data_IF_177570690602
#
_entry.id   IF_177570690602
#
_cell.length_a   1.000
_cell.length_b   1.000
_cell.length_c   1.000
_cell.angle_alpha   90.00
_cell.angle_beta   90.00
_cell.angle_gamma   90.00
#
_symmetry.space_group_name_H-M   'P 1'
#
loop_
_entity.id
_entity.type
_entity.pdbx_description
1 polymer ?
#
# COMPACT_ATOMS: atom_id res chain seq x y z
N UNK A 1 -11.08 -17.99 -4.74
CA UNK A 1 -12.43 -17.62 -4.47
C UNK A 1 -13.30 -19.13 -5.27
N UNK A 2 -13.89 -20.04 -4.94
CA UNK A 2 -14.52 -21.09 -5.10
C UNK A 2 -15.42 -20.81 -6.29
N UNK A 3 -15.88 -19.71 -6.32
CA UNK A 3 -17.51 -19.08 -6.92
C UNK A 3 -16.60 -18.65 -8.03
N UNK A 4 -15.56 -18.33 -8.28
CA UNK A 4 -15.02 -18.19 -9.55
C UNK A 4 -14.51 -19.51 -10.77
N UNK A 5 -14.74 -20.43 -10.33
CA UNK A 5 -14.36 -21.63 -11.05
C UNK A 5 -15.80 -22.20 -11.25
N UNK A 6 -16.59 -21.54 -11.72
CA UNK A 6 -18.16 -21.65 -12.68
C UNK A 6 -18.01 -22.31 -13.94
N UNK A 7 -18.19 -23.32 -14.00
CA UNK A 7 -18.52 -23.77 -15.73
C UNK A 7 -19.36 -22.51 -16.90
N UNK A 8 -18.37 -21.73 -17.35
CA UNK A 8 -18.96 -20.93 -18.63
C UNK A 8 -18.19 -19.48 -18.09
N UNK A 9 -17.22 -19.37 -17.43
CA UNK A 9 -16.69 -18.01 -17.22
C UNK A 9 -16.06 -18.18 -18.82
N UNK A 10 -16.02 -16.65 -19.33
CA UNK A 10 -14.94 -16.39 -20.62
C UNK A 10 -13.48 -15.18 -20.15
N UNK A 11 -13.75 -14.72 -18.82
CA UNK A 11 -13.00 -13.78 -18.72
C UNK A 11 -12.62 -13.83 -17.49
N UNK A 12 -11.72 -13.22 -16.76
CA UNK A 12 -11.67 -12.67 -15.42
C UNK A 12 -11.18 -11.18 -15.18
N UNK A 13 -11.74 -10.42 -14.37
CA UNK A 13 -11.36 -9.22 -14.33
C UNK A 13 -10.55 -9.21 -12.85
N UNK A 14 -9.67 -8.58 -12.53
CA UNK A 14 -8.88 -8.50 -11.39
C UNK A 14 -8.55 -6.93 -10.51
N UNK A 15 -8.72 -6.81 -9.37
CA UNK A 15 -8.03 -5.08 -9.24
C UNK A 15 -7.24 -5.36 -8.39
N UNK A 16 -5.99 -4.71 -8.67
CA UNK A 16 -4.58 -4.82 -7.84
C UNK A 16 -3.96 -6.29 -7.45
N UNK A 17 -3.46 -7.29 -8.11
CA UNK A 17 -3.39 -8.85 -7.89
C UNK A 17 -2.05 -8.41 -7.00
N UNK A 18 -1.79 -9.28 -5.91
CA UNK A 18 -0.67 -8.98 -5.38
C UNK A 18 0.32 -9.41 -5.80
N UNK A 19 0.42 -10.29 -6.91
CA UNK A 19 1.37 -11.05 -7.58
C UNK A 19 0.86 -11.32 -9.58
N UNK A 20 1.44 -10.28 -9.99
CA UNK A 20 1.20 -10.70 -11.45
C UNK A 20 1.16 -12.20 -12.36
N UNK A 21 1.81 -12.79 -11.67
CA UNK A 21 2.04 -14.06 -12.14
C UNK A 21 1.03 -14.87 -11.69
N UNK A 22 -0.07 -14.45 -11.06
CA UNK A 22 -1.38 -14.97 -10.89
C UNK A 22 -2.04 -15.69 -11.80
N UNK A 23 -2.43 -14.40 -12.96
CA UNK A 23 -2.80 -14.28 -14.15
C UNK A 23 -2.46 -15.48 -15.17
N UNK A 24 -1.15 -16.00 -15.02
CA UNK A 24 -0.33 -17.00 -15.71
C UNK A 24 -1.68 -18.42 -15.13
N UNK A 25 -1.91 -18.62 -14.02
CA UNK A 25 -2.62 -19.84 -13.48
C UNK A 25 -4.19 -20.13 -14.10
N UNK A 26 -4.65 -19.05 -14.69
CA UNK A 26 -5.85 -19.17 -15.61
C UNK A 26 -6.09 -19.25 -17.24
N UNK A 27 -6.71 -20.42 -17.53
CA UNK A 27 -6.69 -20.92 -18.61
C UNK A 27 -7.86 -19.74 -19.78
N UNK A 28 -8.22 -18.47 -19.06
CA UNK A 28 -9.39 -18.20 -19.53
C UNK A 28 -8.30 -16.09 -19.32
N UNK A 29 -8.46 -15.95 -20.47
CA UNK A 29 -8.28 -14.30 -20.42
C UNK A 29 -8.43 -13.46 -18.82
N UNK A 30 -7.30 -12.99 -18.48
CA UNK A 30 -7.49 -12.10 -17.24
C UNK A 30 -6.77 -10.92 -17.37
N UNK A 31 -7.61 -9.53 -17.45
CA UNK A 31 -7.50 -8.54 -17.11
C UNK A 31 -7.44 -7.78 -15.67
N UNK A 32 -5.97 -7.49 -15.51
CA UNK A 32 -5.26 -7.06 -13.62
C UNK A 32 -5.37 -5.55 -14.29
N UNK A 33 -6.36 -4.94 -13.35
CA UNK A 33 -6.82 -3.71 -13.14
C UNK A 33 -6.21 -2.78 -12.21
N UNK A 34 -5.39 -2.04 -12.02
CA UNK A 34 -4.85 -0.97 -11.07
C UNK A 34 -5.63 0.13 -10.30
N UNK A 35 -5.80 0.15 -8.97
CA UNK A 35 -6.33 1.24 -8.67
C UNK A 35 -5.51 2.75 -8.64
N UNK A 36 -4.33 2.57 -9.01
CA UNK A 36 -3.14 3.71 -9.15
C UNK A 36 -3.81 5.03 -9.92
N UNK A 37 -4.97 4.91 -11.07
CA UNK A 37 -5.57 6.25 -11.48
C UNK A 37 -6.32 6.64 -10.14
N UNK A 38 -7.40 6.06 -9.30
CA UNK A 38 -8.49 6.61 -8.46
C UNK A 38 -7.27 7.39 -7.06
N UNK A 39 -6.24 6.40 -6.64
CA UNK A 39 -5.01 7.17 -5.80
C UNK A 39 -4.91 8.59 -6.49
N UNK A 40 -3.88 8.60 -7.47
CA UNK A 40 -3.66 9.56 -8.26
C UNK A 40 -4.96 10.67 -8.34
N UNK A 41 -6.33 10.87 -8.61
CA UNK A 41 -7.31 11.21 -8.63
C UNK A 41 -7.44 11.96 -7.18
N UNK A 42 -7.38 11.28 -6.12
CA UNK A 42 -7.61 11.47 -4.31
C UNK A 42 -6.52 12.77 -4.12
N UNK A 43 -5.08 12.06 -4.59
CA UNK A 43 -3.81 13.06 -4.24
C UNK A 43 -4.03 14.14 -4.79
N UNK A 44 -4.33 14.12 -6.34
CA UNK A 44 -4.42 15.35 -6.72
C UNK A 44 -5.11 16.45 -5.55
N UNK A 45 -6.59 15.99 -5.96
CA UNK A 45 -8.03 16.28 -4.54
C UNK A 45 -7.26 17.08 -3.64
N UNK A 46 -6.63 16.03 -2.52
CA UNK A 46 -5.89 16.45 -1.59
C UNK A 46 -5.34 17.75 -1.42
N UNK A 47 -4.52 17.79 -2.57
CA UNK A 47 -3.35 19.17 -2.60
C UNK A 47 -2.45 19.29 -1.77
N UNK A 48 -1.75 17.84 -1.04
CA UNK A 48 -0.82 17.26 -0.30
C UNK A 48 0.33 18.14 -0.66
N UNK A 49 1.11 19.24 0.44
CA UNK A 49 2.44 19.72 -0.05
C UNK A 49 3.39 18.83 0.11
N UNK A 50 4.44 18.99 -1.11
CA UNK A 50 5.73 18.18 -0.99
C UNK A 50 5.10 16.63 -0.71
N UNK A 51 4.92 16.12 -1.69
CA UNK A 51 4.45 14.60 -2.00
C UNK A 51 5.39 13.80 -2.11
N UNK A 52 6.28 12.59 -1.72
CA UNK A 52 6.90 11.81 -1.82
C UNK A 52 6.60 10.12 -1.56
N UNK A 53 6.13 9.50 -2.67
CA UNK A 53 5.70 8.43 -2.52
C UNK A 53 6.49 7.26 -1.44
N UNK A 54 5.90 6.51 -1.00
CA UNK A 54 6.72 5.36 -0.32
C UNK A 54 6.11 3.89 -0.52
N UNK A 55 7.38 3.44 -0.85
CA UNK A 55 6.68 1.77 -0.49
C UNK A 55 7.36 1.19 0.58
N UNK A 56 5.97 0.31 1.36
CA UNK A 56 6.46 -0.05 2.84
C UNK A 56 7.24 -1.24 2.98
N UNK A 57 7.82 -1.89 2.24
CA UNK A 57 8.40 -2.73 1.62
C UNK A 57 8.96 -2.73 0.36
N UNK A 58 10.09 -3.55 -0.17
CA UNK A 58 10.86 -3.61 -0.86
C UNK A 58 9.90 -4.74 -2.40
N UNK A 59 8.88 -5.63 -1.95
CA UNK A 59 7.81 -6.07 -2.99
C UNK A 59 7.22 -5.24 -3.11
N UNK A 60 6.36 -3.56 -2.80
CA UNK A 60 5.80 -3.28 -3.37
C UNK A 60 6.31 -2.16 -4.05
N UNK A 61 7.60 -1.63 -4.75
CA UNK A 61 8.67 -0.88 -5.25
C UNK A 61 8.04 -0.38 -6.33
N UNK A 62 7.47 -1.92 -7.41
CA UNK A 62 7.34 -1.96 -8.75
C UNK A 62 5.42 -0.82 -8.84
N UNK A 63 5.02 -1.03 -7.91
CA UNK A 63 3.58 -0.37 -7.94
C UNK A 63 3.79 1.22 -7.26
N UNK A 64 4.47 1.45 -6.39
CA UNK A 64 4.89 2.81 -5.82
C UNK A 64 5.54 3.81 -6.73
N UNK A 65 6.39 2.99 -7.67
CA UNK A 65 7.26 3.29 -9.09
C UNK A 65 6.08 4.43 -9.82
N UNK A 66 5.34 3.26 -9.95
CA UNK A 66 4.52 3.42 -11.21
C UNK A 66 3.56 5.13 -10.89
N UNK A 67 3.31 4.94 -9.30
CA UNK A 67 2.47 5.97 -8.94
C UNK A 67 3.26 7.37 -8.80
N UNK A 68 4.39 7.30 -8.60
CA UNK A 68 5.41 8.40 -8.12
C UNK A 68 5.76 8.63 -9.44
N UNK A 69 5.99 8.31 -10.32
CA UNK A 69 6.15 8.41 -12.31
C UNK A 69 4.57 9.52 -12.35
N UNK A 70 3.45 9.32 -12.18
CA UNK A 70 2.83 9.71 -12.66
C UNK A 70 2.24 10.81 -11.92
N UNK A 71 2.90 10.65 -10.24
CA UNK A 71 2.69 12.03 -9.54
C UNK A 71 4.08 13.15 -9.99
N UNK A 72 4.94 12.36 -10.96
CA UNK A 72 5.84 13.84 -11.45
C UNK A 72 6.57 14.05 -9.93
N UNK A 73 7.10 13.28 -8.85
CA UNK A 73 7.58 12.79 -7.28
C UNK A 73 8.51 11.76 -7.17
N UNK A 74 9.56 12.17 -6.26
CA UNK A 74 10.47 10.49 -5.98
C UNK A 74 9.78 9.81 -5.53
N UNK A 75 10.67 8.79 -5.13
CA UNK A 75 10.45 7.42 -4.47
C UNK A 75 11.10 6.90 -3.09
N UNK A 76 10.42 7.00 -2.11
CA UNK A 76 10.98 6.17 -1.04
C UNK A 76 10.41 5.01 -0.49
N UNK A 77 11.72 4.08 0.15
CA UNK A 77 11.16 2.94 0.63
C UNK A 77 11.73 2.51 1.93
N UNK A 78 10.97 2.44 2.97
CA UNK A 78 10.62 1.25 3.89
C UNK A 78 11.45 0.03 3.81
N UNK A 79 13.28 -0.35 3.98
CA UNK A 79 13.50 -1.24 4.18
C UNK A 79 13.98 -2.38 5.43
N UNK A 80 13.11 -3.24 5.59
CA UNK A 80 12.60 -3.61 6.91
C UNK A 80 14.23 -5.19 7.33
N UNK A 81 15.09 -4.73 7.95
CA UNK A 81 16.16 -5.70 7.66
C UNK A 81 16.24 -5.86 9.21
N UNK A 82 16.61 -7.56 9.51
CA UNK A 82 16.82 -8.36 10.23
C UNK A 82 18.22 -8.53 10.22
N UNK A 83 19.17 -7.56 11.04
CA UNK A 83 20.64 -7.98 10.78
C UNK A 83 21.06 -8.79 11.41
N UNK A 84 20.27 -9.62 12.42
CA UNK A 84 20.62 -10.96 13.21
C UNK A 84 19.76 -11.51 13.54
N UNK A 85 19.66 -12.99 13.73
CA UNK A 85 18.52 -13.90 14.61
C UNK A 85 18.33 -13.33 15.85
N UNK A 86 17.40 -13.13 16.31
CA UNK A 86 16.78 -12.35 17.62
C UNK A 86 17.51 -10.93 17.81
N UNK A 87 17.59 -10.14 16.93
CA UNK A 87 17.78 -8.57 17.15
C UNK A 87 16.70 -8.25 16.72
N UNK A 88 16.12 -7.07 17.63
CA UNK A 88 15.29 -6.38 16.57
C UNK A 88 15.06 -6.23 15.16
N UNK A 89 13.78 -5.80 14.54
CA UNK A 89 13.91 -5.63 13.52
C UNK A 89 13.85 -4.13 13.31
N UNK A 90 15.67 -3.61 12.17
CA UNK A 90 15.61 -2.58 12.18
C UNK A 90 14.84 -1.92 10.84
N UNK A 91 14.30 -0.46 10.85
CA UNK A 91 13.55 -0.16 9.91
C UNK A 91 14.29 0.90 8.99
N UNK A 92 14.87 0.35 8.02
CA UNK A 92 15.75 1.59 7.06
C UNK A 92 15.08 2.27 5.82
N UNK A 93 15.43 3.55 5.98
CA UNK A 93 14.30 4.65 4.75
C UNK A 93 15.80 4.78 3.75
N UNK A 94 15.02 4.39 2.62
CA UNK A 94 15.64 4.98 1.56
C UNK A 94 15.15 6.06 0.67
N UNK A 95 15.85 6.82 0.67
CA UNK A 95 15.18 8.06 -0.03
C UNK A 95 15.35 9.41 1.01
N UNK A 96 14.81 10.56 0.06
CA UNK A 96 14.93 11.61 1.19
C UNK A 96 13.57 12.11 1.41
N UNK A 97 12.77 12.10 2.39
CA UNK A 97 11.58 12.09 2.99
C UNK A 97 11.52 13.30 4.23
N UNK A 98 12.84 13.80 4.34
CA UNK A 98 12.86 14.93 5.96
C UNK A 98 11.63 16.19 5.17
N UNK A 99 10.56 16.38 5.78
CA UNK A 99 9.97 17.78 5.96
C UNK A 99 8.81 17.06 4.78
N UNK A 100 8.69 16.01 4.33
CA UNK A 100 8.06 15.88 2.97
C UNK A 100 6.83 15.19 3.42
N UNK A 101 5.74 15.34 2.78
CA UNK A 101 4.16 14.38 3.03
C UNK A 101 4.75 12.90 2.38
N UNK A 102 4.35 12.21 2.98
CA UNK A 102 4.69 10.69 2.86
C UNK A 102 3.10 9.99 2.32
N UNK A 103 3.36 9.25 0.74
CA UNK A 103 1.97 8.82 0.74
C UNK A 103 2.26 7.37 0.47
N UNK A 104 2.31 6.49 1.31
CA UNK A 104 2.63 5.01 1.44
C UNK A 104 1.27 4.46 0.52
N UNK A 105 1.74 3.44 -0.62
CA UNK A 105 1.15 3.01 -1.51
C UNK A 105 1.07 1.49 -1.01
N UNK A 106 -0.24 0.52 -1.05
CA UNK A 106 0.16 -1.22 -1.02
C UNK A 106 -1.13 -1.57 -1.56
N UNK A 107 -1.49 -3.08 -1.93
CA UNK A 107 -2.28 -3.31 -2.55
C UNK A 107 -3.03 -3.87 -1.20
N UNK A 108 -2.67 -4.54 -0.57
CA UNK A 108 -3.18 -5.07 0.97
C UNK A 108 -2.70 -4.81 1.88
N UNK A 109 -3.73 -4.69 3.21
CA UNK A 109 -3.64 -4.27 3.87
C UNK A 109 -4.68 -4.98 5.32
N UNK A 110 -3.74 -5.92 5.76
CA UNK A 110 -3.99 -7.00 6.81
C UNK A 110 -4.45 -6.70 8.19
N UNK A 111 -3.68 -6.95 8.64
CA UNK A 111 -3.23 -6.51 10.23
C UNK A 111 -2.81 -5.32 10.68
N UNK A 112 -2.49 -4.99 10.02
CA UNK A 112 -2.11 -3.22 9.79
C UNK A 112 -0.50 -2.96 10.18
N UNK A 113 0.13 -4.23 10.97
CA UNK A 113 1.55 -4.37 11.41
C UNK A 113 2.92 -3.27 10.74
N UNK A 114 2.75 -3.92 9.61
CA UNK A 114 3.96 -3.25 8.53
C UNK A 114 3.55 -1.72 8.52
N UNK A 115 1.93 -1.69 7.71
CA UNK A 115 1.80 -0.08 7.82
C UNK A 115 2.47 1.09 8.83
N UNK A 116 2.00 0.91 9.80
CA UNK A 116 2.23 1.11 11.14
C UNK A 116 3.24 1.54 11.19
N UNK A 117 3.99 0.25 11.28
CA UNK A 117 5.61 0.39 11.75
C UNK A 117 6.13 1.24 10.99
N UNK A 118 5.89 1.64 9.44
CA UNK A 118 6.43 1.94 8.13
C UNK A 118 6.23 3.76 8.76
N UNK A 119 5.09 3.86 8.85
CA UNK A 119 4.51 5.32 9.10
C UNK A 119 5.18 5.95 10.70
N UNK A 120 5.45 4.70 11.92
CA UNK A 120 6.68 5.60 12.59
C UNK A 120 7.90 5.54 12.09
N UNK A 121 8.34 4.79 11.59
CA UNK A 121 9.78 4.86 11.03
C UNK A 121 10.22 6.33 10.46
N UNK A 122 9.27 6.71 9.18
CA UNK A 122 8.61 7.83 8.30
C UNK A 122 8.22 9.13 9.56
N UNK A 123 7.36 9.04 10.15
CA UNK A 123 7.55 10.25 11.30
C UNK A 123 8.88 10.44 12.26
N UNK A 124 9.73 9.55 12.59
CA UNK A 124 10.92 9.27 13.16
C UNK A 124 11.84 10.35 12.29
N UNK A 125 11.55 9.81 11.31
CA UNK A 125 12.65 10.37 10.43
C UNK A 125 12.25 11.83 9.89
N UNK A 126 11.23 12.42 10.47
CA UNK A 126 10.91 13.50 10.06
C UNK A 126 10.10 14.09 8.94
N UNK A 127 9.43 13.34 8.40
CA UNK A 127 7.83 13.06 7.37
C UNK A 127 7.06 14.25 8.10
N UNK A 128 6.70 15.01 7.16
CA UNK A 128 6.03 16.25 7.84
C UNK A 128 4.38 15.35 7.90
N UNK A 129 3.99 14.95 7.53
CA UNK A 129 2.78 13.94 6.86
C UNK A 129 2.98 12.22 6.40
N UNK A 130 2.04 11.64 7.16
CA UNK A 130 2.45 10.13 6.78
C UNK A 130 0.68 10.01 6.46
N UNK A 131 0.42 9.68 4.68
CA UNK A 131 -0.61 9.08 4.72
C UNK A 131 -0.55 7.71 3.65
N UNK A 132 -2.25 6.80 3.75
CA UNK A 132 -1.79 5.28 3.67
C UNK A 132 -3.04 5.11 2.55
N UNK A 133 -3.04 4.77 1.24
CA UNK A 133 -3.83 4.71 0.04
C UNK A 133 -3.76 2.64 -0.13
N UNK A 134 -4.39 2.41 0.21
CA UNK A 134 -4.51 0.39 0.30
C UNK A 134 -5.85 0.30 -0.90
N UNK A 135 -5.59 -0.68 -1.37
CA UNK A 135 -6.72 -1.27 -2.13
C UNK A 135 -7.65 -1.86 -1.72
N UNK A 136 -6.86 -3.00 -1.13
CA UNK A 136 -7.35 -4.25 -0.25
C UNK A 136 -7.81 -4.22 1.38
N UNK A 137 -8.16 -3.00 1.86
CA UNK A 137 -8.32 -2.73 3.27
C UNK A 137 -9.33 -4.12 3.84
N UNK A 138 -8.21 -5.37 4.05
CA UNK A 138 -8.86 -6.48 5.04
C UNK A 138 -8.98 -6.10 6.48
N UNK A 139 -8.25 -5.40 6.88
CA UNK A 139 -8.33 -5.15 8.54
C UNK A 139 -8.94 -6.01 9.47
N UNK A 140 -7.92 -7.15 9.30
CA UNK A 140 -8.02 -8.48 10.20
C UNK A 140 -7.93 -8.03 11.87
N UNK A 141 -8.43 -8.68 12.44
CA UNK A 141 -7.63 -8.83 14.45
C UNK A 141 -7.67 -7.87 14.66
N UNK A 142 -6.64 -7.05 14.81
CA UNK A 142 -6.10 -6.01 15.47
C UNK A 142 -6.07 -4.81 14.96
N UNK A 143 -5.92 -4.73 13.39
CA UNK A 143 -5.60 -3.97 12.52
C UNK A 143 -6.35 -2.00 12.60
N UNK A 144 -7.42 -2.31 13.62
CA UNK A 144 -8.30 -0.68 14.05
C UNK A 144 -7.30 -0.88 14.69
N UNK A 145 -7.12 -1.49 15.92
CA UNK A 145 -6.28 -0.24 17.01
C UNK A 145 -4.92 0.01 16.67
N UNK A 146 -3.90 -0.93 15.74
CA UNK A 146 -3.02 -0.74 15.38
C UNK A 146 -2.68 0.67 15.29
N UNK A 147 -3.99 1.14 13.57
CA UNK A 147 -4.21 2.25 13.21
C UNK A 147 -4.47 2.98 14.21
N UNK A 148 -4.91 2.95 15.18
CA UNK A 148 -5.24 4.27 15.91
C UNK A 148 -4.30 4.36 16.92
N UNK A 149 -3.54 3.51 17.18
CA UNK A 149 -2.59 3.54 17.95
C UNK A 149 -0.98 4.63 16.92
N UNK A 150 -1.07 4.14 15.72
CA UNK A 150 -0.18 4.68 14.90
C UNK A 150 0.21 6.21 14.63
N UNK A 151 0.88 7.01 14.36
CA UNK A 151 1.63 7.95 13.90
C UNK A 151 1.23 8.46 12.00
N UNK A 152 -0.18 7.20 11.66
CA UNK A 152 -0.73 7.67 10.57
C UNK A 152 -1.69 8.53 10.64
N UNK A 153 -1.54 9.46 9.51
CA UNK A 153 -2.55 10.77 9.16
C UNK A 153 -4.04 10.57 8.88
N UNK A 154 -3.76 9.94 7.79
CA UNK A 154 -4.88 9.29 7.23
C UNK A 154 -4.92 8.00 6.05
N UNK A 155 -5.57 7.12 6.27
CA UNK A 155 -5.88 5.80 5.11
C UNK A 155 -6.96 5.74 4.41
N UNK A 156 -6.75 5.78 3.12
CA UNK A 156 -7.79 5.89 1.99
C UNK A 156 -7.34 4.52 1.41
N UNK A 157 -8.64 4.16 1.12
CA UNK A 157 -8.75 2.68 0.44
C UNK A 157 -10.07 2.54 -0.11
N UNK A 158 -9.86 2.00 -1.37
CA UNK A 158 -10.67 1.45 -2.22
C UNK A 158 -11.98 0.42 -1.54
N UNK A 159 -13.30 0.15 -2.25
CA UNK A 159 -14.26 -0.31 -1.56
C UNK A 159 -14.53 -1.88 -2.02
N UNK A 160 -13.20 -2.09 -2.67
CA UNK A 160 -13.35 -3.36 -3.05
C UNK A 160 -13.51 -4.58 -1.92
N UNK A 161 -13.18 -4.25 -1.06
CA UNK A 161 -13.83 -4.84 0.66
C UNK A 161 -14.40 -4.19 1.62
N UNK A 162 -15.99 -4.49 1.71
CA UNK A 162 -16.73 -3.78 2.44
C UNK A 162 -16.27 -3.84 3.85
N UNK A 163 -15.46 -2.46 4.04
CA UNK A 163 -15.36 -2.16 5.63
C UNK A 163 -16.34 -2.28 6.70
N UNK A 164 -16.30 -3.12 7.69
CA UNK A 164 -16.75 -3.32 8.86
C UNK A 164 -17.62 -1.59 9.72
N UNK A 165 -18.78 -1.70 9.66
CA UNK A 165 -19.07 -0.88 10.98
C UNK A 165 -18.66 -0.88 12.38
N UNK A 166 -17.70 -0.80 12.86
CA UNK A 166 -17.51 -0.80 14.30
C UNK A 166 -17.31 0.44 14.89
#
# INVERSE_FOLDING_TARGET
DSASRGLGDVYKRQIDLHADQIQGFFDIPVDNIYATPLFLADIHKQNYDDVIVVSPDVGGVVRARALAKQLNTDLAIVDKRRPEANVSEVMQIIGDIKGKCCVIVDDICDTAGTLCHAADALKSEGASAVYAYITHPIFSGKADQNIMDSTIDGIIVTDTIKLSKK
#
